data_IF_451429548912
#
_entry.id   IF_451429548912
#
_cell.length_a   1.000
_cell.length_b   1.000
_cell.length_c   1.000
_cell.angle_alpha   90.00
_cell.angle_beta   90.00
_cell.angle_gamma   90.00
#
_symmetry.space_group_name_H-M   'P 1'
#
loop_
_entity.id
_entity.type
_entity.pdbx_description
1 polymer ?
#
# COMPACT_ATOMS: atom_id res chain seq x y z
N UNK A 1 7.42 -4.26 2.45
CA UNK A 1 6.38 -3.11 2.64
C UNK A 1 7.65 -1.73 2.77
N UNK A 2 6.76 -0.63 2.18
CA UNK A 2 6.74 0.38 2.91
C UNK A 2 6.89 1.33 4.39
N UNK A 3 7.73 1.89 5.16
CA UNK A 3 7.69 2.12 5.97
C UNK A 3 6.88 3.41 6.43
N UNK A 4 5.61 3.26 6.54
CA UNK A 4 4.55 4.55 6.74
C UNK A 4 4.28 4.27 8.59
N UNK A 5 4.95 5.41 8.77
CA UNK A 5 4.33 5.86 10.27
C UNK A 5 3.37 6.31 11.01
N UNK A 6 2.29 6.74 10.29
CA UNK A 6 1.08 7.20 9.97
C UNK A 6 -0.33 6.81 10.30
N UNK A 7 -0.08 5.25 10.18
CA UNK A 7 -1.06 4.46 9.93
C UNK A 7 -1.31 3.61 11.38
N UNK A 8 -1.12 4.15 12.16
CA UNK A 8 -1.19 2.86 13.22
C UNK A 8 -1.43 4.39 14.79
N UNK A 9 -1.58 3.45 15.89
CA UNK A 9 -1.40 4.40 16.98
C UNK A 9 -2.80 5.76 17.36
N UNK A 10 -2.09 6.71 17.91
CA UNK A 10 -2.17 8.07 18.20
C UNK A 10 -3.07 8.94 16.48
N UNK A 11 -1.95 8.28 16.08
CA UNK A 11 -1.74 9.08 14.42
C UNK A 11 -3.25 8.84 13.98
N UNK A 12 -3.80 7.34 14.29
CA UNK A 12 -4.91 6.97 13.09
C UNK A 12 -5.95 8.11 12.83
N UNK A 13 -6.40 9.16 14.25
CA UNK A 13 -6.96 9.60 14.37
C UNK A 13 -6.69 11.40 14.27
N UNK A 14 -5.43 11.78 13.89
CA UNK A 14 -4.57 12.43 13.80
C UNK A 14 -5.37 13.32 11.86
N UNK A 15 -5.73 14.72 12.62
CA UNK A 15 -6.24 15.60 11.35
C UNK A 15 -6.11 15.23 9.73
N UNK A 16 -6.94 15.38 9.29
CA UNK A 16 -6.84 14.92 7.40
C UNK A 16 -5.84 16.20 7.19
N UNK A 17 -4.76 16.00 6.84
CA UNK A 17 -3.51 16.71 6.00
C UNK A 17 -3.63 15.47 4.96
N UNK A 18 -3.30 15.93 3.55
CA UNK A 18 -3.18 14.68 2.66
C UNK A 18 -2.21 13.52 3.02
N UNK A 19 -2.41 12.40 3.02
CA UNK A 19 -1.55 11.11 4.05
C UNK A 19 -0.68 10.80 2.76
N UNK A 20 -0.53 11.60 1.55
CA UNK A 20 0.64 11.35 0.51
C UNK A 20 1.60 12.72 0.67
N UNK A 21 1.15 13.56 1.05
CA UNK A 21 1.74 14.76 1.47
C UNK A 21 2.51 15.43 2.56
N UNK A 22 2.30 13.65 3.49
CA UNK A 22 3.04 13.59 4.39
C UNK A 22 4.37 13.02 4.75
N UNK A 23 5.72 13.83 5.44
CA UNK A 23 6.98 13.36 4.28
C UNK A 23 7.29 11.62 5.06
N UNK A 24 6.20 11.70 5.57
CA UNK A 24 6.45 10.18 6.44
C UNK A 24 5.60 8.78 5.39
N UNK A 25 5.10 9.29 4.79
CA UNK A 25 4.51 8.32 3.68
C UNK A 25 4.35 8.31 2.08
N UNK A 26 5.26 8.97 1.96
CA UNK A 26 5.90 9.80 0.63
C UNK A 26 6.76 8.61 0.12
N UNK A 27 7.51 7.58 0.71
CA UNK A 27 8.14 6.14 0.04
C UNK A 27 7.31 5.28 -0.95
N UNK A 28 5.91 5.52 -0.78
CA UNK A 28 5.02 4.64 -2.03
C UNK A 28 5.23 5.71 -3.25
N UNK A 29 5.18 6.63 -2.94
CA UNK A 29 5.17 7.43 -4.49
C UNK A 29 6.99 7.02 -5.14
N UNK A 30 8.07 7.43 -4.19
CA UNK A 30 9.20 6.28 -4.51
C UNK A 30 8.80 5.37 -4.85
N UNK A 31 8.41 4.25 -4.63
CA UNK A 31 8.07 3.07 -4.96
C UNK A 31 7.62 2.83 -6.02
N UNK A 32 6.25 3.54 -6.57
CA UNK A 32 5.60 3.50 -7.72
C UNK A 32 6.71 4.09 -8.93
N UNK A 33 7.48 4.96 -8.60
CA UNK A 33 8.63 5.44 -9.81
C UNK A 33 9.25 4.35 -9.77
N UNK A 34 9.80 3.84 -9.10
CA UNK A 34 10.88 2.46 -8.99
C UNK A 34 10.20 1.35 -10.05
N UNK A 35 8.70 1.08 -9.59
CA UNK A 35 8.03 0.71 -10.23
C UNK A 35 7.51 0.67 -11.94
N UNK A 36 7.50 2.05 -11.98
CA UNK A 36 7.16 2.58 -13.62
C UNK A 36 8.49 2.71 -14.30
N UNK A 37 9.76 2.54 -13.68
CA UNK A 37 11.10 2.54 -14.57
C UNK A 37 11.40 1.18 -14.72
N UNK A 38 11.40 0.16 -14.12
CA UNK A 38 11.71 -0.94 -13.92
C UNK A 38 10.58 -1.74 -14.92
N UNK A 39 9.46 -1.46 -14.95
CA UNK A 39 8.50 -2.17 -15.34
C UNK A 39 8.26 -3.81 -14.96
N UNK A 40 8.78 -4.56 -13.59
CA UNK A 40 8.76 -5.77 -13.58
C UNK A 40 7.41 -6.37 -13.72
N UNK A 41 7.57 -7.95 -14.12
CA UNK A 41 6.47 -8.46 -14.30
C UNK A 41 5.40 -8.81 -13.07
N UNK A 42 5.97 -9.11 -11.90
CA UNK A 42 5.19 -9.11 -10.90
C UNK A 42 5.89 -7.89 -9.91
N UNK A 43 5.07 -7.44 -9.02
CA UNK A 43 4.61 -6.57 -7.71
C UNK A 43 4.32 -6.85 -6.43
N UNK A 44 5.31 -7.04 -5.43
CA UNK A 44 3.76 -8.02 -3.98
C UNK A 44 4.07 -6.41 -3.11
N UNK A 45 3.28 -6.00 -2.72
CA UNK A 45 2.93 -4.50 -1.51
C UNK A 45 2.63 -5.25 -0.64
N UNK A 46 3.29 -4.74 0.88
CA UNK A 46 2.70 -5.43 2.03
C UNK A 46 2.66 -3.90 2.75
N UNK A 47 2.05 -3.50 3.70
CA UNK A 47 1.38 -2.46 4.10
C UNK A 47 0.48 -3.44 5.50
N UNK A 48 0.50 -2.48 6.51
CA UNK A 48 -0.65 -2.44 7.72
C UNK A 48 -2.29 -2.34 7.52
N UNK A 49 -3.29 -2.91 7.93
CA UNK A 49 -4.68 -3.27 7.64
C UNK A 49 -5.02 -1.65 7.86
N UNK A 50 -4.53 -0.97 8.75
CA UNK A 50 -5.31 0.53 8.88
C UNK A 50 -4.76 1.63 7.76
N UNK A 51 -3.83 0.88 6.86
CA UNK A 51 -3.34 1.54 5.45
C UNK A 51 -4.57 1.52 4.63
N UNK A 52 -5.17 0.60 4.63
CA UNK A 52 -6.18 0.53 3.52
C UNK A 52 -7.71 1.24 3.67
N UNK A 53 -7.86 1.64 4.93
CA UNK A 53 -9.03 2.27 5.59
C UNK A 53 -8.79 3.63 5.46
N UNK A 54 -7.62 4.19 6.50
CA UNK A 54 -7.21 5.50 6.81
C UNK A 54 -7.58 6.91 5.42
N UNK A 55 -7.94 7.57 5.67
CA UNK A 55 -8.72 8.36 4.92
C UNK A 55 -9.27 7.87 3.81
N UNK A 56 -10.34 7.52 4.06
CA UNK A 56 -11.07 6.55 3.32
C UNK A 56 -10.34 5.59 2.35
N UNK A 57 -8.68 5.23 2.82
CA UNK A 57 -8.45 4.09 1.70
C UNK A 57 -7.46 5.57 0.89
N UNK A 58 -7.11 6.69 1.09
CA UNK A 58 -6.53 7.13 0.38
C UNK A 58 -4.91 6.25 -0.33
N UNK A 59 -4.40 5.78 0.45
CA UNK A 59 -2.96 5.33 0.27
C UNK A 59 -3.61 4.32 -0.50
N UNK A 60 -4.36 3.20 -0.42
CA UNK A 60 -4.68 2.37 -1.63
C UNK A 60 -4.96 2.64 -2.64
N UNK A 61 -6.54 3.31 -2.63
CA UNK A 61 -6.23 4.12 -3.94
C UNK A 61 -5.63 4.52 -5.00
N UNK A 62 -4.58 5.36 -4.73
CA UNK A 62 -3.39 6.08 -5.16
C UNK A 62 -2.32 4.69 -5.96
N UNK A 63 -2.14 4.09 -5.33
CA UNK A 63 -1.32 2.91 -5.09
C UNK A 63 -2.10 2.13 -6.67
N UNK A 64 -3.17 2.13 -5.98
CA UNK A 64 -4.32 0.91 -7.94
C UNK A 64 -4.75 1.73 -8.73
N UNK A 65 -4.75 2.97 -8.56
CA UNK A 65 -4.59 3.84 -9.76
C UNK A 65 -3.45 4.17 -10.65
N UNK A 66 -2.39 4.06 -9.73
CA UNK A 66 -0.80 4.45 -10.47
C UNK A 66 -0.74 3.18 -11.05
N UNK A 67 -1.34 1.83 -10.47
CA UNK A 67 -0.23 0.93 -11.19
C UNK A 67 -1.63 0.49 -12.36
N UNK A 68 -2.63 0.12 -12.38
CA UNK A 68 -3.91 0.73 -13.45
C UNK A 68 -3.77 1.22 -15.00
N UNK A 69 -2.83 2.52 -14.61
CA UNK A 69 -2.76 3.23 -15.33
C UNK A 69 -1.20 2.87 -16.26
N UNK A 70 -0.60 1.74 -15.16
CA UNK A 70 0.72 1.39 -15.65
C UNK A 70 0.32 -0.18 -16.75
N UNK A 71 -0.71 0.24 -16.60
CA UNK A 71 -1.20 -1.77 -17.20
C UNK A 71 -1.11 -2.70 -16.30
N UNK A 72 -1.01 -2.74 -15.04
CA UNK A 72 -1.11 -3.77 -14.22
C UNK A 72 -2.61 -4.39 -13.76
N UNK A 73 -2.66 -5.52 -13.65
CA UNK A 73 -4.16 -6.26 -12.78
C UNK A 73 -3.56 -6.14 -11.39
N UNK A 74 -4.20 -6.17 -10.35
CA UNK A 74 -4.04 -6.27 -8.94
C UNK A 74 -5.16 -7.22 -8.46
N UNK A 75 -4.50 -7.69 -7.19
CA UNK A 75 -5.36 -8.32 -5.92
C UNK A 75 -5.02 -7.52 -4.91
N UNK A 76 -6.18 -7.45 -3.66
CA UNK A 76 -5.98 -7.02 -2.54
C UNK A 76 -6.44 -7.83 -1.64
N UNK A 77 -5.81 -8.21 -0.80
CA UNK A 77 -6.04 -9.37 0.20
C UNK A 77 -5.51 -8.83 1.67
N UNK A 78 -6.07 -9.25 2.44
CA UNK A 78 -5.65 -9.23 4.20
C UNK A 78 -5.24 -10.90 4.24
N UNK A 79 -4.14 -10.49 4.91
CA UNK A 79 -3.05 -12.07 5.30
C UNK A 79 -3.46 -12.14 6.78
N UNK A 80 -3.79 -13.32 7.38
CA UNK A 80 -2.96 -13.26 8.79
C UNK A 80 -1.81 -13.98 8.65
N UNK A 81 -1.21 -13.27 9.66
CA UNK A 81 0.06 -13.97 9.35
C UNK A 81 0.40 -14.24 10.99
N UNK A 82 0.64 -15.49 11.49
CA UNK A 82 0.86 -16.16 12.67
C UNK A 82 0.20 -16.99 13.46
N UNK A 83 0.86 -17.79 14.48
CA UNK A 83 0.22 -18.88 15.05
C UNK A 83 -0.89 -18.55 15.90
N UNK A 84 -0.98 -19.59 17.19
CA UNK A 84 -2.35 -19.24 17.66
C UNK A 84 -1.94 -18.46 18.72
N UNK A 85 -1.00 -17.90 19.02
CA UNK A 85 -0.39 -16.54 20.06
C UNK A 85 0.00 -15.37 19.25
N UNK A 86 -0.24 -15.36 18.36
CA UNK A 86 0.28 -14.18 17.35
C UNK A 86 -0.65 -13.66 16.23
N UNK A 87 -1.76 -13.34 16.39
CA UNK A 87 -2.57 -13.09 15.03
C UNK A 87 -1.65 -11.56 14.86
N UNK A 88 -1.02 -11.46 13.90
CA UNK A 88 -0.63 -10.01 12.84
C UNK A 88 -1.18 -9.71 11.41
N UNK A 89 -2.06 -9.27 11.54
CA UNK A 89 -2.87 -9.10 10.17
C UNK A 89 -1.74 -8.30 9.51
N UNK A 90 -1.87 -8.43 8.19
CA UNK A 90 -0.63 -7.77 6.92
C UNK A 90 -1.68 -7.52 5.90
N UNK A 91 -1.65 -6.35 5.13
CA UNK A 91 -2.41 -5.97 4.20
C UNK A 91 -1.90 -6.45 2.55
N UNK A 92 -2.05 -6.87 1.61
CA UNK A 92 -1.25 -7.04 0.69
C UNK A 92 -1.67 -7.07 -0.29
N UNK A 93 -0.85 -6.01 -1.64
CA UNK A 93 -1.39 -6.16 -2.96
C UNK A 93 -0.67 -6.62 -3.50
N UNK A 94 -1.10 -8.09 -4.42
CA UNK A 94 -0.39 -8.26 -5.63
C UNK A 94 -0.51 -7.72 -6.63
N UNK A 95 0.40 -7.47 -7.63
CA UNK A 95 0.38 -7.12 -8.85
C UNK A 95 0.83 -7.97 -10.03
N UNK A 96 -0.03 -7.82 -10.81
CA UNK A 96 0.69 -8.75 -12.12
C UNK A 96 0.98 -7.92 -13.51
N UNK A 97 1.87 -7.70 -14.41
CA UNK A 97 2.01 -6.23 -15.70
C UNK A 97 0.64 -7.32 -16.61
N UNK A 98 0.10 -6.63 -16.99
CA UNK A 98 -0.79 -7.55 -18.42
C UNK A 98 0.13 -7.26 -19.93
N UNK A 99 1.16 -8.21 -19.80
CA UNK A 99 1.67 -8.28 -21.30
C UNK A 99 0.16 -8.24 -22.01
N UNK A 100 0.20 -7.05 -22.68
CA UNK A 100 -0.73 -6.90 -23.81
C UNK A 100 -0.38 -7.85 -25.15
#
# INVERSE_FOLDING_TARGET
GTPCNNFTGLNLHAPRTNILDDNMNRLILTVLEVIKFLRPKYVYLEQVPSAMIKENGMWIRTVLGHLECLGYQYEVGDIASGGPHCLRWAATCRVRLVDG
#
